data_IF_662912364469
#
_entry.id   IF_662912364469
#
_cell.length_a   1.000
_cell.length_b   1.000
_cell.length_c   1.000
_cell.angle_alpha   90.00
_cell.angle_beta   90.00
_cell.angle_gamma   90.00
#
_symmetry.space_group_name_H-M   'P 1'
#
loop_
_entity.id
_entity.type
_entity.pdbx_description
1 polymer ?
#
# COMPACT_ATOMS: atom_id res chain seq x y z
N UNK A 1 -39.22 36.60 -1.15
CA UNK A 1 -39.66 35.38 0.36
C UNK A 1 -38.87 34.21 -0.55
N UNK A 2 -39.84 33.36 -0.83
CA UNK A 2 -39.37 32.46 -1.34
C UNK A 2 -37.75 31.96 -2.15
N UNK A 3 -37.63 32.74 -3.12
CA UNK A 3 -36.38 32.87 -3.62
C UNK A 3 -35.12 33.11 -2.56
N UNK A 4 -35.17 33.86 -1.74
CA UNK A 4 -34.19 34.64 -0.59
C UNK A 4 -34.18 32.97 0.25
N UNK A 5 -35.44 32.54 1.04
CA UNK A 5 -35.24 30.94 1.25
C UNK A 5 -34.56 29.68 0.66
N UNK A 6 -34.75 29.87 -1.29
CA UNK A 6 -33.91 29.01 -1.62
C UNK A 6 -32.29 29.21 -1.67
N UNK A 7 -31.91 30.41 -2.02
CA UNK A 7 -30.54 31.02 -1.78
C UNK A 7 -30.06 30.53 -0.33
N UNK A 8 -30.47 30.82 1.16
CA UNK A 8 -30.18 30.13 1.77
C UNK A 8 -29.93 28.87 2.23
N UNK A 9 -30.77 27.91 1.70
CA UNK A 9 -30.61 26.64 1.90
C UNK A 9 -29.26 26.18 0.76
N UNK A 10 -29.23 26.62 -0.80
CA UNK A 10 -28.51 26.35 -1.36
C UNK A 10 -26.83 26.74 -0.11
N UNK A 11 -26.67 27.98 0.67
CA UNK A 11 -25.09 28.30 1.02
C UNK A 11 -25.30 27.43 2.19
N UNK A 12 -26.48 27.12 2.70
CA UNK A 12 -26.41 26.14 3.80
C UNK A 12 -25.99 24.73 3.64
N UNK A 13 -26.32 24.23 2.17
CA UNK A 13 -26.21 22.58 2.19
C UNK A 13 -24.54 22.53 1.74
N UNK A 14 -23.82 23.22 2.05
CA UNK A 14 -21.93 22.45 2.31
C UNK A 14 -21.52 22.59 3.29
N UNK A 15 -22.29 22.83 4.57
CA UNK A 15 -22.02 22.82 6.16
C UNK A 15 -22.18 21.44 6.64
N UNK A 16 -23.39 20.55 5.37
CA UNK A 16 -23.72 19.25 5.87
C UNK A 16 -22.55 18.52 5.84
N UNK A 17 -21.92 18.22 4.79
CA UNK A 17 -20.86 17.50 4.04
C UNK A 17 -19.50 17.57 5.55
N UNK A 18 -19.76 15.96 6.13
CA UNK A 18 -18.63 15.61 6.78
C UNK A 18 -17.61 15.79 5.75
N UNK A 19 -16.42 16.55 6.29
CA UNK A 19 -15.30 16.26 5.48
C UNK A 19 -14.42 14.95 5.73
N UNK A 20 -14.06 14.31 5.17
CA UNK A 20 -13.10 12.85 5.37
C UNK A 20 -11.67 14.03 5.19
N UNK A 21 -11.21 12.86 5.11
CA UNK A 21 -9.32 13.98 5.18
C UNK A 21 -8.95 14.51 4.46
N UNK A 22 -8.46 16.07 4.92
CA UNK A 22 -8.29 16.56 3.87
C UNK A 22 -7.18 16.13 2.90
N UNK A 23 -7.10 17.38 1.71
CA UNK A 23 -5.58 16.83 0.82
C UNK A 23 -4.21 17.04 1.89
N UNK A 24 -4.20 17.71 2.67
CA UNK A 24 -2.77 17.91 3.59
C UNK A 24 -2.75 16.24 4.70
N UNK A 25 -3.87 16.07 5.56
CA UNK A 25 -3.80 14.62 6.12
C UNK A 25 -3.82 13.47 5.15
N UNK A 26 -4.34 13.14 3.59
CA UNK A 26 -4.11 12.33 2.73
C UNK A 26 -2.44 12.33 2.90
N UNK A 27 -1.96 14.02 2.18
CA UNK A 27 -0.76 13.70 1.79
C UNK A 27 0.35 12.96 3.19
N UNK A 28 0.17 12.81 4.52
CA UNK A 28 0.80 12.32 5.51
C UNK A 28 0.76 11.28 5.36
N UNK A 29 -0.34 10.39 4.79
CA UNK A 29 -0.64 8.99 4.53
C UNK A 29 0.23 8.37 3.56
N UNK A 30 1.89 7.77 3.86
CA UNK A 30 2.99 7.72 3.33
C UNK A 30 3.69 6.69 3.95
N UNK A 31 4.40 5.28 2.33
CA UNK A 31 5.08 4.53 3.24
C UNK A 31 6.57 4.78 3.21
N UNK A 32 7.42 5.86 4.16
CA UNK A 32 8.90 5.94 3.56
C UNK A 32 9.80 5.16 4.69
N UNK A 33 9.82 4.07 4.39
CA UNK A 33 10.66 3.29 5.52
C UNK A 33 12.70 3.77 5.16
N UNK A 34 12.85 4.04 6.72
CA UNK A 34 14.53 4.13 6.89
C UNK A 34 14.94 3.30 6.24
N UNK A 35 16.36 3.90 5.70
CA UNK A 35 17.66 2.73 5.45
C UNK A 35 17.52 1.30 5.56
N UNK A 36 17.49 1.92 7.17
CA UNK A 36 17.88 0.28 8.21
C UNK A 36 16.48 0.07 8.99
N UNK A 37 15.68 0.11 8.32
CA UNK A 37 14.26 -0.11 8.84
C UNK A 37 13.98 -1.73 9.76
N UNK A 38 13.92 -1.53 10.49
CA UNK A 38 13.67 -2.91 11.24
C UNK A 38 12.52 -2.99 12.09
N UNK A 39 12.00 -3.86 12.43
CA UNK A 39 10.45 -4.18 13.46
C UNK A 39 11.34 -4.60 14.83
N UNK A 40 11.36 -4.25 16.22
CA UNK A 40 11.53 -4.34 16.99
C UNK A 40 11.30 -6.13 17.78
N UNK A 41 11.92 -6.75 17.80
CA UNK A 41 11.76 -7.99 18.22
C UNK A 41 10.61 -8.55 19.54
N UNK A 42 11.10 -7.55 20.41
CA UNK A 42 10.75 -7.41 21.30
C UNK A 42 9.39 -6.74 21.82
N UNK A 43 9.16 -6.41 20.91
CA UNK A 43 7.82 -5.69 20.81
C UNK A 43 6.64 -6.79 21.23
N UNK A 44 5.82 -6.26 22.15
CA UNK A 44 4.45 -7.09 22.31
C UNK A 44 3.07 -6.61 22.00
N UNK A 45 2.23 -7.86 21.48
CA UNK A 45 1.45 -7.96 20.78
C UNK A 45 0.57 -8.78 21.84
N UNK A 46 -0.92 -8.83 21.30
CA UNK A 46 -2.01 -9.67 21.54
C UNK A 46 -2.22 -10.71 20.52
N UNK A 47 -2.25 -11.68 20.64
CA UNK A 47 -2.58 -13.04 19.65
C UNK A 47 -4.03 -13.11 19.78
N UNK A 48 -4.72 -13.67 18.79
CA UNK A 48 -6.11 -13.89 18.97
C UNK A 48 -6.70 -14.82 20.42
N UNK A 49 -6.07 -15.73 20.66
CA UNK A 49 -5.85 -16.43 22.17
C UNK A 49 -5.90 -15.84 23.15
N UNK A 50 -5.63 -14.36 23.33
CA UNK A 50 -5.46 -13.84 24.36
C UNK A 50 -4.14 -13.95 25.24
N UNK A 51 -2.87 -14.74 24.12
CA UNK A 51 -1.59 -14.73 25.08
C UNK A 51 -0.57 -13.67 24.45
N UNK A 52 0.23 -13.10 25.00
CA UNK A 52 0.96 -11.70 24.95
C UNK A 52 1.96 -12.93 23.58
N UNK A 53 2.49 -12.31 22.66
CA UNK A 53 2.91 -12.29 21.59
C UNK A 53 4.10 -11.66 21.28
N UNK A 54 5.29 -11.63 21.13
CA UNK A 54 6.41 -11.05 20.91
C UNK A 54 6.42 -10.76 19.20
N UNK A 55 6.75 -9.94 18.16
CA UNK A 55 6.99 -9.96 17.40
C UNK A 55 8.01 -11.02 16.76
N UNK A 56 8.91 -11.22 17.24
CA UNK A 56 10.26 -11.96 17.40
C UNK A 56 9.08 -13.58 17.47
N UNK A 57 8.39 -13.66 18.27
CA UNK A 57 7.40 -15.21 17.79
C UNK A 57 7.20 -15.41 16.66
N UNK A 58 6.39 -14.62 16.66
CA UNK A 58 5.52 -14.20 15.54
C UNK A 58 5.75 -14.28 14.26
N UNK A 59 7.65 -13.80 14.01
CA UNK A 59 7.90 -14.07 12.83
C UNK A 59 8.71 -15.25 12.97
N UNK A 60 9.11 -16.11 13.57
CA UNK A 60 9.73 -16.86 14.55
C UNK A 60 10.86 -17.49 13.57
N UNK A 61 11.75 -16.41 13.42
CA UNK A 61 13.16 -16.51 12.86
C UNK A 61 12.84 -17.21 11.22
N UNK A 62 11.77 -16.50 10.63
CA UNK A 62 11.18 -16.92 9.17
C UNK A 62 11.00 -15.53 8.51
N UNK A 63 11.76 -15.46 6.64
CA UNK A 63 11.12 -14.41 6.50
C UNK A 63 9.77 -14.17 6.47
N UNK A 64 9.25 -13.12 6.53
CA UNK A 64 7.72 -12.74 6.95
C UNK A 64 7.04 -11.99 5.91
N UNK A 65 6.23 -12.17 5.90
CA UNK A 65 5.42 -11.08 5.41
C UNK A 65 4.57 -10.45 6.67
N UNK A 66 4.47 -9.04 6.58
CA UNK A 66 3.60 -8.50 7.16
C UNK A 66 2.90 -7.40 6.42
N UNK A 67 1.67 -7.67 7.47
CA UNK A 67 0.33 -7.01 7.16
C UNK A 67 0.31 -5.97 7.75
N UNK A 68 -0.19 -4.63 7.98
CA UNK A 68 -0.93 -3.79 8.54
C UNK A 68 -2.09 -4.02 7.98
N UNK A 69 -3.37 -4.33 9.18
CA UNK A 69 -4.56 -4.01 8.96
C UNK A 69 -5.04 -3.42 9.94
N UNK A 70 -6.02 -2.60 9.02
CA UNK A 70 -7.83 -2.02 9.97
C UNK A 70 -8.87 -2.91 9.80
N UNK A 71 -9.03 -3.75 10.91
CA UNK A 71 -9.75 -5.05 11.07
C UNK A 71 -11.39 -4.73 10.98
N UNK A 72 -11.43 -3.42 11.18
CA UNK A 72 -13.25 -2.84 10.68
C UNK A 72 -13.32 -2.47 9.49
N UNK A 73 -12.27 -1.72 9.05
CA UNK A 73 -12.38 -1.22 7.51
C UNK A 73 -12.99 -2.35 6.73
N UNK A 74 -14.31 -1.60 6.15
CA UNK A 74 -15.36 -2.39 5.28
C UNK A 74 -14.76 -2.13 3.65
N UNK A 75 -13.83 -1.39 3.32
CA UNK A 75 -13.52 -1.05 1.77
C UNK A 75 -12.57 -2.55 1.20
N UNK A 76 -11.56 -2.21 1.93
CA UNK A 76 -10.08 -2.63 0.91
C UNK A 76 -9.56 -3.52 1.86
N UNK A 77 -9.59 -3.21 2.85
CA UNK A 77 -8.48 -4.13 3.65
C UNK A 77 -9.15 -5.86 3.73
N UNK A 78 -10.09 -6.15 3.88
CA UNK A 78 -10.66 -8.09 3.74
C UNK A 78 -10.27 -8.20 1.95
N UNK A 79 -10.80 -7.83 1.03
CA UNK A 79 -10.12 -7.67 -0.32
C UNK A 79 -8.84 -8.05 -0.96
N UNK A 80 -7.94 -7.16 0.27
CA UNK A 80 -5.96 -6.99 0.08
C UNK A 80 -5.89 -8.32 0.76
N UNK A 81 -6.30 -8.51 2.05
CA UNK A 81 -5.94 -10.14 2.64
C UNK A 81 -5.99 -11.13 1.50
N UNK A 82 -7.47 -11.31 1.02
CA UNK A 82 -7.54 -11.84 -0.12
C UNK A 82 -6.62 -12.40 -0.93
N UNK A 83 -6.70 -10.94 -1.66
CA UNK A 83 -5.55 -11.32 -2.40
C UNK A 83 -3.92 -11.61 -2.40
N UNK A 84 -3.38 -11.39 -0.88
CA UNK A 84 -2.28 -12.06 -0.14
C UNK A 84 -2.01 -13.42 0.00
N UNK A 85 -3.57 -13.97 0.57
CA UNK A 85 -3.56 -15.13 0.73
C UNK A 85 -3.09 -16.19 -0.33
N UNK A 86 -4.32 -15.71 -1.72
CA UNK A 86 -4.13 -16.65 -2.91
C UNK A 86 -2.79 -16.51 -3.43
N UNK A 87 -1.82 -15.19 -3.40
CA UNK A 87 -0.63 -15.44 -3.95
C UNK A 87 0.13 -16.06 -3.13
N UNK A 88 -0.04 -16.01 -1.44
CA UNK A 88 0.98 -17.37 -1.34
C UNK A 88 0.88 -19.27 -1.53
N UNK A 89 -0.25 -18.76 -1.28
CA UNK A 89 -1.03 -20.18 -2.02
C UNK A 89 -0.55 -20.90 -3.43
N UNK A 90 -0.49 -19.95 -4.65
CA UNK A 90 0.03 -19.88 -5.56
C UNK A 90 2.02 -19.74 -5.59
N UNK A 91 2.13 -19.67 -4.66
CA UNK A 91 3.44 -18.73 -4.65
C UNK A 91 4.28 -20.20 -4.55
N UNK A 92 3.81 -21.64 -4.40
CA UNK A 92 4.40 -22.68 -3.55
C UNK A 92 5.56 -22.70 -2.52
N UNK A 93 5.41 -21.80 -1.55
CA UNK A 93 5.63 -22.01 -0.40
C UNK A 93 4.88 -22.61 0.75
N UNK A 94 5.60 -22.78 2.10
CA UNK A 94 4.64 -23.11 2.66
C UNK A 94 5.10 -22.28 4.33
N UNK A 95 3.77 -22.01 4.56
CA UNK A 95 3.48 -21.00 6.29
C UNK A 95 3.33 -21.88 7.00
N UNK A 96 4.62 -21.24 7.90
CA UNK A 96 5.55 -21.97 9.36
C UNK A 96 6.36 -22.85 9.20
N UNK A 97 6.81 -23.06 7.32
CA UNK A 97 7.89 -23.84 7.41
C UNK A 97 8.98 -22.75 6.60
N UNK A 98 8.45 -22.31 5.76
CA UNK A 98 9.17 -21.28 4.54
C UNK A 98 8.96 -20.13 4.93
N UNK A 99 8.02 -19.49 5.33
CA UNK A 99 7.90 -17.70 5.80
C UNK A 99 6.49 -18.10 7.01
N UNK A 100 7.12 -16.73 7.59
CA UNK A 100 5.77 -16.32 8.53
C UNK A 100 4.36 -15.46 7.79
N UNK A 101 3.16 -15.59 8.79
CA UNK A 101 2.46 -14.41 7.62
C UNK A 101 2.23 -14.00 9.23
N UNK A 102 2.21 -12.42 9.36
CA UNK A 102 1.42 -11.59 10.69
C UNK A 102 0.92 -10.58 10.21
N UNK A 103 -0.23 -10.48 10.66
CA UNK A 103 -1.11 -9.83 10.89
C UNK A 103 -0.92 -8.46 11.70
N UNK A 104 -1.35 -7.45 11.62
CA UNK A 104 -1.24 -6.34 12.78
C UNK A 104 -2.26 -5.31 12.67
N UNK A 105 -3.13 -5.25 13.87
CA UNK A 105 -4.41 -4.31 13.52
C UNK A 105 -3.66 -3.32 13.90
N UNK A 106 -3.74 -2.12 12.87
CA UNK A 106 -3.48 -0.85 13.24
C UNK A 106 -3.73 0.01 13.94
N UNK A 107 -5.43 -0.39 13.82
CA UNK A 107 -6.24 0.97 14.59
C UNK A 107 -5.90 0.16 16.06
N UNK A 108 -5.65 0.82 17.51
CA UNK A 108 -5.95 0.38 18.85
C UNK A 108 -7.42 0.09 19.52
N UNK A 109 -8.27 0.48 18.46
CA UNK A 109 -9.22 0.42 19.19
C UNK A 109 -9.91 -1.04 18.52
N UNK A 110 -9.56 -1.52 17.34
CA UNK A 110 -10.10 -2.93 16.87
C UNK A 110 -9.92 -3.92 17.74
N UNK A 111 -10.97 -4.72 18.06
CA UNK A 111 -10.89 -6.01 18.99
C UNK A 111 -10.82 -7.16 18.56
N UNK A 112 -10.35 -8.01 19.00
CA UNK A 112 -9.52 -9.23 18.78
C UNK A 112 -10.69 -10.29 18.06
N UNK A 113 -12.05 -9.54 18.19
CA UNK A 113 -13.32 -10.79 17.75
C UNK A 113 -13.66 -9.71 16.78
N UNK A 114 -12.97 -8.64 16.35
CA UNK A 114 -13.05 -7.76 14.65
C UNK A 114 -11.53 -8.42 13.79
N UNK A 115 -10.78 -8.44 14.73
CA UNK A 115 -9.57 -9.51 13.66
C UNK A 115 -10.05 -11.36 13.32
N UNK A 116 -10.66 -11.47 14.56
CA UNK A 116 -11.34 -12.87 13.96
C UNK A 116 -12.15 -12.70 12.79
N UNK A 117 -13.22 -12.03 12.36
CA UNK A 117 -14.19 -11.66 12.05
C UNK A 117 -13.49 -11.71 10.07
N UNK A 118 -12.69 -10.68 10.52
CA UNK A 118 -11.60 -10.24 9.04
C UNK A 118 -11.15 -11.26 8.66
N UNK A 119 -10.03 -11.90 9.76
CA UNK A 119 -9.28 -13.02 8.82
C UNK A 119 -10.27 -14.94 8.87
N UNK A 120 -11.45 -14.48 8.93
CA UNK A 120 -12.07 -15.72 9.03
C UNK A 120 -12.67 -16.55 7.31
N UNK A 121 -11.85 -17.61 6.98
CA UNK A 121 -12.02 -18.29 5.77
C UNK A 121 -10.80 -18.01 5.14
N UNK A 122 -10.13 -16.96 5.60
CA UNK A 122 -9.14 -15.66 4.46
C UNK A 122 -7.68 -16.78 4.66
N UNK A 123 -7.10 -16.93 5.97
CA UNK A 123 -5.48 -17.47 5.92
C UNK A 123 -5.87 -19.06 6.65
N UNK A 124 -4.69 -19.60 6.70
CA UNK A 124 -4.21 -21.00 7.29
C UNK A 124 -4.56 -20.93 8.57
N UNK A 125 -3.86 -21.58 9.45
CA UNK A 125 -3.52 -21.65 10.54
C UNK A 125 -2.28 -21.76 10.76
N UNK A 126 -1.27 -22.75 10.26
CA UNK A 126 0.20 -23.01 10.25
C UNK A 126 0.92 -21.91 9.86
N UNK A 127 1.68 -21.37 11.35
CA UNK A 127 2.84 -19.83 10.62
C UNK A 127 1.76 -18.60 10.21
N UNK A 128 0.49 -18.80 10.89
CA UNK A 128 0.46 -17.30 10.74
C UNK A 128 -0.16 -16.80 12.42
N UNK A 129 0.01 -15.34 12.63
CA UNK A 129 -0.19 -14.72 13.60
C UNK A 129 -0.89 -13.30 13.39
N UNK A 130 -2.04 -13.43 13.98
CA UNK A 130 -2.94 -12.39 14.11
C UNK A 130 -3.19 -12.01 15.35
N UNK A 131 -2.53 -10.21 15.09
CA UNK A 131 -2.16 -9.31 16.54
C UNK A 131 -2.73 -8.23 16.74
N UNK A 132 -3.39 -8.12 18.13
CA UNK A 132 -4.08 -6.58 18.23
C UNK A 132 -2.77 -6.04 18.94
N UNK A 133 -2.90 -4.89 19.10
CA UNK A 133 -1.75 -3.91 20.26
C UNK A 133 -2.36 -2.45 20.79
N UNK A 134 -1.32 -2.31 22.30
CA UNK A 134 -2.25 -1.56 22.48
C UNK A 134 -1.18 -0.26 21.51
N UNK A 135 -2.41 1.16 21.29
CA UNK A 135 -1.58 2.10 20.66
C UNK A 135 0.03 2.66 20.72
N UNK A 136 1.04 2.21 21.72
CA UNK A 136 2.09 2.84 21.96
C UNK A 136 3.39 1.52 21.09
N UNK A 137 2.43 0.24 21.37
CA UNK A 137 3.25 -0.76 20.46
C UNK A 137 2.66 -0.81 19.31
N UNK A 138 1.90 -0.36 18.76
CA UNK A 138 1.11 -0.27 17.22
C UNK A 138 2.06 1.12 16.41
N UNK A 139 2.07 2.30 17.16
CA UNK A 139 3.04 3.31 16.61
C UNK A 139 4.42 2.95 17.01
N UNK A 140 4.96 2.56 17.57
CA UNK A 140 6.26 1.70 17.68
C UNK A 140 6.76 0.95 16.80
N UNK A 141 5.71 0.02 16.65
CA UNK A 141 6.18 -1.05 14.82
C UNK A 141 5.86 -0.29 13.74
N UNK A 142 4.79 0.89 13.42
CA UNK A 142 4.96 1.94 12.05
C UNK A 142 5.52 2.67 12.11
N UNK A 143 6.27 3.40 13.01
CA UNK A 143 7.32 4.60 12.98
C UNK A 143 8.53 3.55 12.57
N UNK A 144 9.01 2.53 13.07
CA UNK A 144 10.18 1.73 12.99
C UNK A 144 10.39 1.26 11.49
N UNK A 145 9.50 1.08 10.69
CA UNK A 145 9.07 0.68 9.35
C UNK A 145 8.80 2.16 8.38
N UNK A 146 8.50 3.49 8.98
CA UNK A 146 8.49 4.21 8.05
C UNK A 146 6.75 4.66 7.50
N UNK A 147 5.55 3.78 7.95
CA UNK A 147 4.38 3.73 7.87
C UNK A 147 3.48 4.41 8.62
N UNK A 148 3.24 5.16 8.05
CA UNK A 148 2.39 6.98 8.29
C UNK A 148 1.04 6.53 8.07
N UNK A 149 0.16 6.36 9.23
CA UNK A 149 -1.39 6.72 9.25
C UNK A 149 -2.17 8.11 9.21
N UNK A 150 -3.07 7.86 9.21
CA UNK A 150 -3.98 9.13 9.54
C UNK A 150 -5.48 8.65 10.15
N UNK A 151 -6.27 8.91 11.19
CA UNK A 151 -7.49 8.64 11.38
C UNK A 151 -8.54 9.13 10.72
N UNK A 152 -9.67 8.98 9.91
CA UNK A 152 -10.05 9.35 9.29
C UNK A 152 -11.88 9.05 9.91
N UNK A 153 -12.11 10.37 10.35
CA UNK A 153 -13.18 10.43 11.58
C UNK A 153 -14.47 10.29 10.73
N UNK A 154 -14.65 10.42 9.89
CA UNK A 154 -15.93 10.83 8.98
C UNK A 154 -16.13 9.42 8.50
N UNK A 155 -15.42 8.56 8.46
CA UNK A 155 -15.53 6.98 7.85
C UNK A 155 -15.06 5.89 9.20
N UNK A 156 -14.60 6.49 10.00
CA UNK A 156 -14.48 5.63 11.56
C UNK A 156 -13.38 4.62 11.07
N UNK A 157 -12.74 5.00 10.35
CA UNK A 157 -11.54 4.33 9.62
C UNK A 157 -9.99 4.90 9.72
N UNK A 158 -9.28 3.79 9.74
CA UNK A 158 -7.71 4.45 9.78
C UNK A 158 -7.51 4.43 8.14
N UNK A 159 -7.10 5.79 7.50
CA UNK A 159 -6.11 5.42 6.58
C UNK A 159 -4.58 5.29 6.57
N UNK A 160 -4.50 4.09 5.35
CA UNK A 160 -3.04 3.63 5.43
C UNK A 160 -2.20 3.55 3.83
N UNK A 161 -1.25 3.40 4.00
CA UNK A 161 -0.50 3.14 2.37
C UNK A 161 -1.25 1.75 2.50
N UNK A 162 -1.36 1.68 0.99
CA UNK A 162 -1.75 0.01 0.62
C UNK A 162 -0.63 -0.77 0.21
N UNK A 163 0.19 -1.22 0.98
CA UNK A 163 1.57 -1.89 1.22
C UNK A 163 1.39 -2.52 2.19
N UNK A 164 1.85 -4.38 1.95
CA UNK A 164 2.38 -5.03 2.53
C UNK A 164 4.05 -4.95 2.45
N UNK A 165 4.45 -5.56 3.50
CA UNK A 165 6.19 -5.35 3.83
C UNK A 165 6.63 -6.99 4.03
N UNK A 166 7.76 -7.05 3.33
CA UNK A 166 8.29 -8.61 3.69
C UNK A 166 9.47 -8.16 4.82
N UNK A 167 9.71 -8.87 5.88
CA UNK A 167 10.83 -8.96 6.78
C UNK A 167 11.75 -10.11 6.54
N UNK A 168 13.21 -9.86 6.70
CA UNK A 168 14.31 -10.68 7.60
C UNK A 168 14.07 -11.25 8.45
N UNK A 169 14.09 -12.45 8.55
CA UNK A 169 14.14 -13.00 9.85
C UNK A 169 14.55 -12.33 11.50
N UNK A 170 15.59 -11.78 10.88
CA UNK A 170 15.93 -10.60 12.13
C UNK A 170 15.06 -9.22 12.15
N UNK A 171 13.79 -9.19 11.69
CA UNK A 171 12.68 -7.90 11.70
C UNK A 171 13.36 -7.22 10.40
N UNK A 172 14.33 -7.03 9.96
CA UNK A 172 14.40 -5.96 8.41
C UNK A 172 13.64 -6.12 7.78
N UNK A 173 13.27 -4.95 7.73
CA UNK A 173 12.39 -4.30 6.20
C UNK A 173 13.09 -4.99 5.14
N UNK A 174 12.75 -5.39 4.14
CA UNK A 174 13.39 -5.89 2.79
C UNK A 174 12.53 -5.51 1.56
N UNK A 175 11.17 -5.22 1.79
CA UNK A 175 10.70 -5.19 0.55
C UNK A 175 9.16 -4.41 0.34
N UNK A 176 8.80 -3.57 0.14
CA UNK A 176 7.13 -3.35 0.22
C UNK A 176 6.89 -4.02 -1.14
N UNK A 177 5.37 -4.09 -1.26
CA UNK A 177 4.19 -5.38 -1.93
C UNK A 177 3.20 -4.17 -2.14
N UNK A 178 2.80 -4.11 -2.98
CA UNK A 178 1.05 -3.63 -3.16
C UNK A 178 0.46 -4.41 -2.60
N UNK A 179 -0.83 -3.88 -1.81
CA UNK A 179 -1.72 -4.50 -1.61
C UNK A 179 -2.57 -5.49 -2.05
N UNK A 180 -3.23 -4.27 -3.34
CA UNK A 180 -3.96 -4.88 -4.25
C UNK A 180 -3.38 -5.41 -5.92
N UNK A 181 -2.01 -5.28 -6.08
CA UNK A 181 -1.42 -5.57 -7.08
C UNK A 181 -0.33 -6.53 -7.04
N UNK A 182 -1.03 -7.58 -5.77
CA UNK A 182 0.27 -8.38 -6.00
C UNK A 182 0.01 -9.83 -6.83
N UNK A 183 0.89 -9.95 -7.19
CA UNK A 183 1.44 -11.49 -7.91
C UNK A 183 2.05 -12.54 -7.26
N UNK A 184 1.67 -14.09 -7.33
CA UNK A 184 2.09 -14.92 -6.89
C UNK A 184 3.82 -15.14 -7.13
N UNK A 185 4.29 -14.70 -8.08
CA UNK A 185 5.97 -14.60 -8.34
C UNK A 185 6.26 -13.56 -7.62
N UNK A 186 6.30 -12.11 -7.53
CA UNK A 186 6.84 -11.19 -6.88
C UNK A 186 7.00 -11.70 -5.59
N UNK A 187 5.96 -12.14 -4.71
CA UNK A 187 5.49 -12.26 -3.69
C UNK A 187 6.85 -13.75 -2.63
N UNK A 188 6.82 -14.44 -3.63
CA UNK A 188 7.57 -15.91 -3.84
C UNK A 188 9.22 -15.13 -3.74
N UNK A 189 9.58 -14.17 -4.82
CA UNK A 189 10.55 -13.82 -4.84
C UNK A 189 11.00 -12.68 -3.93
N UNK A 190 10.19 -11.90 -3.30
CA UNK A 190 10.13 -10.91 -1.80
C UNK A 190 10.38 -11.69 -0.91
N UNK A 191 10.39 -12.80 -0.56
CA UNK A 191 10.45 -14.01 0.58
C UNK A 191 11.09 -14.65 0.50
N UNK A 192 11.98 -14.82 -0.39
CA UNK A 192 13.31 -15.27 -1.11
C UNK A 192 14.34 -14.45 -0.57
N UNK A 193 14.41 -13.13 -1.04
CA UNK A 193 15.22 -12.51 -0.88
C UNK A 193 15.11 -12.08 0.98
N UNK A 194 14.44 -11.74 1.09
CA UNK A 194 14.28 -11.41 2.78
C UNK A 194 14.78 -12.72 3.84
N UNK A 195 14.52 -14.23 3.35
CA UNK A 195 15.46 -15.36 4.10
C UNK A 195 16.66 -15.19 3.53
N UNK A 196 17.22 -14.56 2.50
CA UNK A 196 18.55 -14.33 2.83
C UNK A 196 19.31 -13.19 3.36
N UNK A 197 18.45 -12.15 3.61
CA UNK A 197 18.67 -11.40 4.01
C UNK A 197 18.84 -9.75 3.05
N UNK A 198 18.61 -10.52 1.90
CA UNK A 198 19.10 -9.26 0.82
C UNK A 198 18.11 -8.26 0.68
N UNK A 199 18.66 -7.09 0.82
CA UNK A 199 17.98 -5.08 0.71
C UNK A 199 18.03 -5.94 -0.70
N UNK A 200 16.84 -5.60 -1.76
CA UNK A 200 16.58 -6.14 -2.37
C UNK A 200 17.45 -5.69 -3.39
N UNK A 201 17.97 -6.44 -3.97
CA UNK A 201 19.56 -6.08 -5.00
C UNK A 201 18.65 -5.74 -6.62
N UNK A 202 20.36 -4.81 -7.03
CA UNK A 202 20.21 -4.05 -8.64
C UNK A 202 19.05 -5.38 -9.38
N UNK A 203 19.07 -6.77 -9.56
CA UNK A 203 18.16 -7.23 -10.42
C UNK A 203 16.62 -6.65 -10.56
N UNK A 204 16.57 -6.34 -8.73
CA UNK A 204 14.70 -6.95 -8.85
C UNK A 204 14.45 -4.85 -8.73
N UNK A 205 15.36 -4.41 -9.32
CA UNK A 205 15.29 -3.03 -9.04
C UNK A 205 14.96 -3.16 -11.02
N UNK A 206 16.10 -3.63 -11.55
CA UNK A 206 15.94 -3.61 -13.27
C UNK A 206 14.40 -4.50 -13.36
N UNK A 207 13.90 -5.43 -12.79
CA UNK A 207 12.80 -5.71 -13.45
C UNK A 207 11.80 -4.64 -12.78
N UNK A 208 11.60 -4.09 -11.28
CA UNK A 208 10.99 -2.75 -11.43
C UNK A 208 10.54 -2.19 -12.01
N UNK A 209 11.72 -1.61 -12.73
CA UNK A 209 11.63 -0.49 -13.95
C UNK A 209 11.04 -0.62 -15.01
N UNK A 210 11.18 -2.49 -15.64
CA UNK A 210 10.74 -2.59 -16.62
C UNK A 210 8.91 -2.74 -16.43
N UNK A 211 8.52 -2.88 -15.14
CA UNK A 211 7.42 -3.51 -14.73
C UNK A 211 6.67 -1.86 -14.38
N UNK A 212 7.11 -0.85 -14.60
CA UNK A 212 7.32 0.85 -14.46
C UNK A 212 5.85 0.62 -13.16
N UNK A 213 5.76 0.26 -12.19
CA UNK A 213 4.94 -0.13 -11.14
C UNK A 213 5.31 0.04 -9.56
N UNK A 214 5.65 1.13 -9.20
CA UNK A 214 5.83 1.64 -7.53
C UNK A 214 4.72 1.51 -7.32
N UNK A 215 4.30 0.47 -6.28
CA UNK A 215 3.17 0.48 -6.13
C UNK A 215 2.77 1.27 -4.81
N UNK A 216 4.02 2.29 -3.52
CA UNK A 216 3.94 2.28 -2.40
C UNK A 216 3.40 3.91 -2.81
N UNK A 217 4.01 4.65 -3.99
CA UNK A 217 3.64 5.73 -4.54
C UNK A 217 2.31 5.87 -5.37
N UNK A 218 0.88 5.52 -4.71
CA UNK A 218 -0.17 5.40 -5.23
C UNK A 218 -0.62 6.72 -5.99
N UNK A 219 0.09 7.85 -6.21
CA UNK A 219 0.26 8.81 -7.07
C UNK A 219 1.58 9.05 -8.01
N UNK A 220 1.10 8.52 -9.18
CA UNK A 220 2.64 9.44 -9.88
C UNK A 220 3.48 10.56 -9.17
N UNK A 221 4.90 10.44 -9.29
CA UNK A 221 5.63 11.33 -8.57
C UNK A 221 5.35 12.20 -9.76
N UNK A 222 5.26 14.00 -9.51
CA UNK A 222 4.65 15.00 -10.15
C UNK A 222 5.75 15.18 -11.20
N UNK A 223 6.80 14.49 -11.24
CA UNK A 223 8.07 14.51 -12.16
C UNK A 223 8.22 13.39 -13.06
N UNK A 224 7.61 12.37 -12.91
CA UNK A 224 7.04 11.40 -13.86
C UNK A 224 5.74 11.74 -14.97
N UNK A 225 4.71 12.40 -13.82
CA UNK A 225 3.44 12.99 -14.67
C UNK A 225 4.18 13.86 -15.57
N UNK A 226 5.27 14.99 -15.12
CA UNK A 226 5.18 16.30 -15.63
C UNK A 226 6.25 15.85 -17.11
N UNK A 227 7.41 14.61 -16.90
CA UNK A 227 8.38 13.89 -18.10
C UNK A 227 7.48 13.46 -18.84
N UNK A 228 6.13 12.64 -18.62
CA UNK A 228 5.22 11.90 -19.60
C UNK A 228 4.44 13.03 -20.09
N UNK A 229 3.70 13.90 -19.51
CA UNK A 229 3.35 15.35 -19.98
C UNK A 229 4.09 16.14 -21.26
N UNK A 230 5.50 16.28 -20.98
CA UNK A 230 6.72 17.01 -22.27
C UNK A 230 6.69 15.91 -23.16
N UNK A 231 6.82 14.73 -22.79
CA UNK A 231 7.20 13.46 -24.04
C UNK A 231 5.64 13.61 -24.60
N UNK A 232 4.34 13.72 -23.99
CA UNK A 232 3.34 13.34 -24.94
C UNK A 232 3.24 14.76 -25.76
N UNK A 233 3.27 16.07 -25.09
CA UNK A 233 3.19 16.94 -25.89
C UNK A 233 4.16 17.38 -26.64
N UNK A 234 5.72 16.97 -26.46
CA UNK A 234 6.70 16.83 -27.94
C UNK A 234 6.16 16.05 -29.11
N UNK A 235 5.24 14.92 -29.04
CA UNK A 235 4.91 14.10 -30.03
C UNK A 235 3.94 14.99 -30.14
N UNK A 236 3.08 14.92 -29.63
CA UNK A 236 1.61 16.09 -30.56
C UNK A 236 2.38 17.46 -31.25
N UNK A 237 3.23 18.14 -31.10
CA UNK A 237 4.09 18.83 -31.45
C UNK A 237 4.69 18.35 -32.74
N UNK A 238 4.99 17.64 -32.57
CA UNK A 238 5.93 16.91 -33.74
C UNK A 238 5.20 16.51 -34.56
N UNK A 239 4.03 15.24 -34.74
CA UNK A 239 2.66 15.17 -34.90
C UNK A 239 1.88 16.56 -36.04
N UNK A 240 1.36 17.31 -35.75
CA UNK A 240 1.04 18.80 -36.01
C UNK A 240 2.08 19.42 -36.76
N UNK A 241 3.65 19.61 -36.30
CA UNK A 241 4.55 20.41 -37.20
C UNK A 241 4.69 19.42 -38.69
N UNK A 242 4.43 17.75 -38.53
CA UNK A 242 4.77 16.96 -39.79
C UNK A 242 3.66 17.11 -40.91
N UNK A 243 2.37 17.19 -40.49
CA UNK A 243 0.75 17.52 -40.87
C UNK A 243 0.76 19.45 -41.66
N UNK A 244 1.72 20.40 -40.99
CA UNK A 244 1.00 21.53 -41.13
C UNK A 244 2.17 21.48 -42.52
N UNK A 245 3.96 20.98 -42.15
CA UNK A 245 4.72 20.90 -43.55
C UNK A 245 3.91 19.96 -44.52
N UNK A 246 3.36 19.14 -44.23
CA UNK A 246 3.09 18.69 -45.53
C UNK A 246 2.34 19.46 -46.13
N UNK A 247 0.88 19.91 -45.50
CA UNK A 247 0.08 20.39 -45.85
C UNK A 247 0.54 22.15 -46.87
N UNK A 248 1.86 22.90 -46.36
CA UNK A 248 2.61 23.67 -46.73
C UNK A 248 3.12 23.74 -47.88
N UNK A 249 3.66 22.40 -48.28
CA UNK A 249 4.15 21.85 -49.31
C UNK A 249 3.47 21.33 -50.73
N UNK A 250 1.86 21.00 -50.00
CA UNK A 250 1.15 20.79 -50.98
C UNK A 250 0.52 21.71 -51.66
N UNK A 251 0.17 23.17 -50.95
CA UNK A 251 -0.56 24.21 -51.34
C UNK A 251 0.80 25.17 -52.18
N UNK A 252 2.18 24.84 -52.09
CA UNK A 252 3.38 25.02 -53.04
C UNK A 252 3.23 24.65 -54.52
N UNK A 253 3.10 23.56 -54.41
CA UNK A 253 2.94 22.67 -55.95
C UNK A 253 1.53 22.77 -56.61
N UNK A 254 0.49 23.16 -56.17
CA UNK A 254 -0.81 23.64 -56.55
C UNK A 254 -0.73 24.96 -56.84
N UNK A 255 0.23 25.52 -56.80
CA UNK A 255 0.31 26.87 -56.98
C UNK A 255 1.21 27.48 -58.75
N UNK A 256 2.04 26.09 -58.97
CA UNK A 256 2.28 25.94 -60.24
C UNK A 256 2.35 25.03 -61.48
N UNK A 257 0.55 24.55 -61.25
CA UNK A 257 -0.27 23.93 -62.19
C UNK A 257 -1.06 25.27 -63.17
#
# INVERSE_FOLDING_TARGET
MRRALLVLALVLWPALAQAGLTEQEIARVAFDPPADAHVPLTLQFTGLDDRPVSVGDAIAGRPTLLIPADFTCQQICGPALTIASSALQQGGLAAGRDYSLVIVGIDPRDSREDARRFTEGQIGRAGVSVLTGSDEAVRTLLDSIGYHTAFDRSRDAVAHPAAFVTLAPDGRVVRALSSLALQPGDLRLALLEASNGRIGGLPGRIALLCYGFDPIHGIYTSRIAAILQLLGAATVAAMAGLIGLLLLRGKRRGASA
#
